data_IF_681149147183
#
_entry.id   IF_681149147183
#
_cell.length_a   1.000
_cell.length_b   1.000
_cell.length_c   1.000
_cell.angle_alpha   90.00
_cell.angle_beta   90.00
_cell.angle_gamma   90.00
#
_symmetry.space_group_name_H-M   'P 1'
#
loop_
_entity.id
_entity.type
_entity.pdbx_description
1 polymer ?
#
# COMPACT_ATOMS: atom_id res chain seq x y z
N UNK A 1 -11.44 -25.16 50.66
CA UNK A 1 -11.05 -25.50 49.10
C UNK A 1 -12.08 -24.71 48.68
N UNK A 2 -11.24 -23.11 47.92
CA UNK A 2 -11.86 -22.49 46.77
C UNK A 2 -12.26 -23.41 45.52
N UNK A 3 -13.52 -23.67 45.76
CA UNK A 3 -14.07 -23.91 43.50
C UNK A 3 -13.53 -23.07 43.32
N UNK A 4 -12.05 -23.16 42.35
CA UNK A 4 -12.29 -21.61 41.12
C UNK A 4 -13.31 -22.30 40.27
N UNK A 5 -14.41 -21.98 39.83
CA UNK A 5 -15.33 -22.51 38.91
C UNK A 5 -14.51 -21.88 37.45
N UNK A 6 -13.87 -22.74 37.38
CA UNK A 6 -13.52 -22.42 35.49
C UNK A 6 -14.71 -22.42 34.38
N UNK A 7 -15.16 -21.35 34.44
CA UNK A 7 -15.99 -21.39 33.32
C UNK A 7 -16.23 -22.18 31.92
N UNK A 8 -17.25 -22.94 31.83
CA UNK A 8 -17.60 -23.60 30.48
C UNK A 8 -16.86 -22.83 29.01
N UNK A 9 -15.72 -23.38 28.62
CA UNK A 9 -15.35 -22.60 27.85
C UNK A 9 -15.92 -22.23 26.65
N UNK A 10 -16.43 -21.54 25.89
CA UNK A 10 -16.79 -20.59 25.00
C UNK A 10 -17.05 -21.38 23.81
N UNK A 11 -17.85 -22.23 23.42
CA UNK A 11 -17.51 -22.56 21.78
C UNK A 11 -17.29 -21.46 20.63
N UNK A 12 -16.66 -21.91 19.63
CA UNK A 12 -16.44 -21.09 18.81
C UNK A 12 -17.70 -20.06 17.99
N UNK A 13 -18.82 -20.86 18.14
CA UNK A 13 -20.07 -19.96 17.48
C UNK A 13 -20.63 -18.87 18.49
N UNK A 14 -20.27 -19.35 19.92
CA UNK A 14 -20.39 -18.27 21.19
C UNK A 14 -19.61 -17.48 21.17
N UNK A 15 -18.67 -17.69 20.81
CA UNK A 15 -17.10 -16.79 20.55
C UNK A 15 -17.43 -15.33 19.43
N UNK A 16 -18.07 -15.85 18.50
CA UNK A 16 -18.24 -15.05 17.27
C UNK A 16 -19.20 -14.29 17.67
N UNK A 17 -20.74 -14.78 18.07
CA UNK A 17 -21.60 -14.08 18.25
C UNK A 17 -21.76 -12.89 19.17
N UNK A 18 -20.64 -13.28 20.45
CA UNK A 18 -20.39 -12.41 21.71
C UNK A 18 -19.22 -11.52 20.67
N UNK A 19 -18.72 -11.58 20.33
CA UNK A 19 -17.54 -10.63 19.65
C UNK A 19 -18.34 -9.24 18.29
N UNK A 20 -18.97 -10.15 17.60
CA UNK A 20 -20.11 -9.44 17.21
C UNK A 20 -20.41 -8.16 17.89
N UNK A 21 -21.57 -9.13 18.56
CA UNK A 21 -22.45 -7.98 19.15
C UNK A 21 -21.83 -7.24 20.34
N UNK A 22 -20.50 -7.65 21.15
CA UNK A 22 -19.50 -6.16 21.28
C UNK A 22 -19.18 -5.47 20.85
N UNK A 23 -19.24 -5.37 19.38
CA UNK A 23 -18.27 -4.54 18.62
C UNK A 23 -19.33 -3.49 17.97
N UNK A 24 -20.66 -3.91 18.08
CA UNK A 24 -21.88 -3.35 17.31
C UNK A 24 -22.54 -2.26 18.70
N UNK A 25 -22.52 -2.93 19.86
CA UNK A 25 -22.64 -2.04 21.07
C UNK A 25 -21.77 -0.62 21.02
N UNK A 26 -20.48 -1.18 20.88
CA UNK A 26 -19.52 0.14 20.39
C UNK A 26 -20.14 1.52 19.35
N UNK A 27 -20.70 1.04 18.57
CA UNK A 27 -21.52 1.94 17.98
C UNK A 27 -22.96 2.46 18.23
N UNK A 28 -23.45 1.91 18.74
CA UNK A 28 -24.67 2.38 19.51
C UNK A 28 -24.57 3.67 20.40
N UNK A 29 -22.91 3.27 21.37
CA UNK A 29 -23.28 4.32 22.07
C UNK A 29 -22.37 5.51 21.87
N UNK A 30 -22.53 5.48 20.36
CA UNK A 30 -21.85 6.06 19.45
C UNK A 30 -22.36 6.90 18.77
N UNK A 31 -23.73 7.70 18.60
CA UNK A 31 -24.13 8.98 17.37
C UNK A 31 -25.85 9.53 18.39
N UNK A 32 -25.74 10.81 17.63
CA UNK A 32 -24.99 11.98 17.51
C UNK A 32 -25.44 13.59 18.06
N UNK A 33 -24.33 13.74 18.53
CA UNK A 33 -24.75 15.72 18.77
C UNK A 33 -24.09 16.55 17.61
N UNK A 34 -24.68 17.21 16.97
CA UNK A 34 -25.40 18.61 16.51
C UNK A 34 -24.29 18.46 15.13
N UNK A 35 -24.52 18.41 13.77
CA UNK A 35 -24.13 18.84 12.77
C UNK A 35 -25.49 19.53 11.81
N UNK A 36 -25.85 20.37 11.94
CA UNK A 36 -26.38 21.53 11.50
C UNK A 36 -25.68 21.86 10.71
N UNK A 37 -25.78 22.07 8.81
CA UNK A 37 -25.96 22.69 8.28
C UNK A 37 -26.53 23.73 8.59
N UNK A 38 -26.63 25.10 7.91
CA UNK A 38 -26.96 25.89 7.85
C UNK A 38 -26.05 26.93 7.35
N UNK A 39 -26.48 26.87 5.47
CA UNK A 39 -26.57 28.22 4.67
C UNK A 39 -27.32 29.22 5.31
N UNK A 40 -26.38 30.64 5.27
CA UNK A 40 -27.01 31.94 4.36
C UNK A 40 -26.26 32.97 4.88
N UNK A 41 -25.42 33.62 4.26
CA UNK A 41 -25.32 34.99 4.13
C UNK A 41 -25.59 36.20 4.96
N UNK A 42 -24.88 37.24 5.42
CA UNK A 42 -25.48 38.51 5.37
C UNK A 42 -26.83 39.35 5.68
N UNK A 43 -26.81 39.62 7.11
CA UNK A 43 -27.55 41.12 6.47
C UNK A 43 -27.69 41.50 8.42
N UNK A 44 -27.39 42.96 8.48
CA UNK A 44 -26.68 44.00 9.83
C UNK A 44 -28.14 44.75 10.16
N UNK A 45 -27.97 44.85 11.76
CA UNK A 45 -28.77 45.88 12.62
C UNK A 45 -29.98 45.60 13.27
N UNK A 46 -29.18 46.09 14.78
CA UNK A 46 -30.44 46.63 15.88
C UNK A 46 -30.42 45.95 16.81
N UNK A 47 -30.37 47.02 18.30
CA UNK A 47 -30.91 47.04 19.32
C UNK A 47 -31.64 45.95 20.49
N UNK A 48 -31.12 46.48 21.89
CA UNK A 48 -31.66 46.94 22.86
C UNK A 48 -31.98 45.46 23.93
N UNK A 49 -31.33 45.95 25.10
CA UNK A 49 -31.31 45.42 26.86
C UNK A 49 -32.70 44.75 27.22
N UNK A 50 -32.78 43.96 27.93
CA UNK A 50 -32.82 43.27 28.86
C UNK A 50 -32.90 42.17 30.28
N UNK A 51 -32.73 43.01 30.93
CA UNK A 51 -31.94 41.34 32.12
C UNK A 51 -33.20 41.17 32.53
N UNK A 52 -33.10 39.98 33.32
CA UNK A 52 -33.47 39.53 34.07
C UNK A 52 -32.87 37.95 34.38
N UNK A 53 -33.49 37.61 35.72
CA UNK A 53 -32.54 36.70 36.82
C UNK A 53 -33.69 35.09 36.86
N UNK A 54 -32.78 34.08 36.49
CA UNK A 54 -33.61 33.30 38.15
C UNK A 54 -33.25 31.69 37.88
N UNK A 55 -32.76 31.09 38.55
CA UNK A 55 -32.30 29.76 39.45
C UNK A 55 -32.08 28.28 38.27
N UNK A 56 -31.33 27.81 38.30
CA UNK A 56 -31.30 26.34 38.88
C UNK A 56 -31.46 25.14 37.64
N UNK A 57 -30.65 24.51 37.62
CA UNK A 57 -31.04 23.46 37.21
C UNK A 57 -29.15 22.40 37.57
N UNK A 58 -28.97 21.82 38.02
CA UNK A 58 -27.94 20.83 38.52
C UNK A 58 -28.40 19.66 38.56
N UNK A 59 -28.37 18.94 36.80
CA UNK A 59 -28.74 17.17 37.23
C UNK A 59 -28.21 17.61 35.49
N UNK A 60 -26.38 17.46 35.16
CA UNK A 60 -26.51 16.84 33.37
C UNK A 60 -25.23 16.05 33.86
N UNK A 61 -24.72 15.45 34.95
CA UNK A 61 -23.19 15.21 34.65
C UNK A 61 -23.42 13.27 35.27
N UNK A 62 -24.41 13.08 35.67
CA UNK A 62 -24.78 11.61 35.59
C UNK A 62 -24.73 10.41 34.42
N UNK A 63 -25.20 11.10 33.30
CA UNK A 63 -25.65 10.33 32.12
C UNK A 63 -24.12 10.00 31.17
N UNK A 64 -23.08 10.92 31.19
CA UNK A 64 -21.66 11.02 30.64
C UNK A 64 -20.84 9.71 31.58
N UNK A 65 -21.04 9.58 32.66
CA UNK A 65 -19.91 8.70 33.14
C UNK A 65 -20.59 7.19 33.40
N UNK A 66 -21.86 6.91 33.24
CA UNK A 66 -21.95 5.68 33.04
C UNK A 66 -21.88 5.15 31.48
N UNK A 67 -22.38 5.56 30.42
CA UNK A 67 -22.28 5.24 29.10
C UNK A 67 -20.28 5.40 28.63
N UNK A 68 -19.09 5.75 29.44
CA UNK A 68 -18.01 6.06 29.36
C UNK A 68 -17.63 4.32 29.86
N UNK A 69 -18.17 4.24 31.33
CA UNK A 69 -17.73 2.74 31.42
C UNK A 69 -18.25 1.62 31.01
N UNK A 70 -19.19 1.52 30.41
CA UNK A 70 -20.09 0.48 29.62
C UNK A 70 -19.20 0.28 28.32
N UNK A 71 -18.51 1.78 27.77
CA UNK A 71 -18.07 1.54 26.49
C UNK A 71 -16.77 0.89 26.90
N UNK A 72 -15.69 1.11 28.42
CA UNK A 72 -14.63 0.76 28.54
C UNK A 72 -14.82 -0.97 29.00
N UNK A 73 -15.67 -1.13 29.69
CA UNK A 73 -16.35 -3.05 29.79
C UNK A 73 -16.76 -3.36 28.36
N UNK A 74 -16.94 -2.87 26.78
CA UNK A 74 -17.30 -3.74 25.85
C UNK A 74 -16.12 -3.41 25.55
N UNK A 75 -15.18 -2.79 25.05
CA UNK A 75 -13.36 -2.59 24.93
C UNK A 75 -12.98 -3.97 25.30
N UNK A 76 -13.25 -3.93 26.75
CA UNK A 76 -12.51 -4.90 27.90
C UNK A 76 -12.65 -6.19 27.28
N UNK A 77 -14.24 -6.65 26.86
CA UNK A 77 -14.70 -7.76 26.05
C UNK A 77 -14.63 -8.18 25.11
N UNK A 78 -14.45 -7.47 24.21
CA UNK A 78 -13.43 -7.40 23.45
C UNK A 78 -11.96 -8.31 23.43
N UNK A 79 -11.42 -7.20 23.95
CA UNK A 79 -9.80 -7.91 24.18
C UNK A 79 -9.94 -9.38 24.64
N UNK A 80 -10.71 -9.41 25.59
CA UNK A 80 -10.71 -10.60 26.33
C UNK A 80 -11.16 -12.09 25.23
N UNK A 81 -12.08 -11.72 24.81
CA UNK A 81 -12.83 -12.53 23.58
C UNK A 81 -11.68 -12.91 22.29
N UNK A 82 -11.06 -12.18 21.52
CA UNK A 82 -10.27 -11.77 20.95
C UNK A 82 -8.99 -12.83 21.24
N UNK A 83 -8.72 -12.66 22.66
CA UNK A 83 -7.50 -13.65 23.24
C UNK A 83 -7.97 -14.69 23.21
N UNK A 84 -9.26 -15.00 23.51
CA UNK A 84 -9.88 -17.07 23.52
C UNK A 84 -9.91 -17.26 22.00
N UNK A 85 -10.57 -16.50 20.87
CA UNK A 85 -10.00 -16.42 19.36
C UNK A 85 -8.93 -16.94 18.91
N UNK A 86 -7.93 -16.17 19.44
CA UNK A 86 -6.45 -16.36 19.13
C UNK A 86 -5.95 -17.64 19.68
N UNK A 87 -6.43 -18.05 21.00
CA UNK A 87 -6.05 -19.44 21.27
C UNK A 87 -6.42 -20.54 20.57
N UNK A 88 -8.04 -20.74 20.20
CA UNK A 88 -8.29 -21.58 19.24
C UNK A 88 -7.37 -22.02 17.88
N UNK A 89 -7.15 -20.43 17.16
CA UNK A 89 -6.27 -20.21 15.93
C UNK A 89 -4.67 -20.53 16.16
N UNK A 90 -3.90 -20.37 17.26
CA UNK A 90 -2.71 -20.93 17.20
C UNK A 90 -2.17 -21.52 18.56
N UNK A 91 -3.47 -22.18 19.46
CA UNK A 91 -2.81 -22.97 20.32
C UNK A 91 -2.55 -22.35 21.85
N UNK A 92 -2.72 -22.74 22.65
CA UNK A 92 -2.22 -22.45 24.13
C UNK A 92 -0.69 -22.22 24.77
N UNK A 93 0.16 -23.14 23.68
CA UNK A 93 1.36 -23.54 23.68
C UNK A 93 1.71 -24.75 24.14
N UNK A 94 0.46 -25.14 25.56
CA UNK A 94 0.70 -26.71 25.89
C UNK A 94 -0.17 -27.94 24.35
N UNK A 95 -1.24 -27.23 23.88
CA UNK A 95 -1.85 -28.09 22.67
C UNK A 95 -2.16 -27.07 21.58
N UNK A 96 -1.82 -27.85 20.82
CA UNK A 96 -2.00 -27.83 18.88
C UNK A 96 -3.28 -26.85 18.46
N UNK A 97 -3.35 -26.47 18.11
CA UNK A 97 -4.76 -25.89 17.25
C UNK A 97 -5.88 -27.04 16.55
N UNK A 98 -6.79 -27.17 17.08
CA UNK A 98 -7.92 -28.24 17.09
C UNK A 98 -8.66 -27.63 15.39
N UNK A 99 -8.14 -28.75 14.48
CA UNK A 99 -8.41 -28.58 12.93
C UNK A 99 -10.27 -28.37 13.20
N UNK A 100 -11.04 -28.86 14.21
CA UNK A 100 -12.55 -28.91 13.85
C UNK A 100 -13.04 -27.48 14.64
N UNK A 101 -12.28 -26.96 15.59
CA UNK A 101 -12.58 -25.73 16.17
C UNK A 101 -12.32 -25.01 15.31
N UNK A 102 -10.89 -24.64 14.63
CA UNK A 102 -10.56 -23.40 13.74
C UNK A 102 -11.83 -23.49 12.78
N UNK A 103 -12.14 -24.86 12.08
CA UNK A 103 -12.80 -25.03 10.91
C UNK A 103 -14.33 -24.32 11.08
N UNK A 104 -14.69 -24.63 12.73
CA UNK A 104 -16.47 -23.82 13.24
C UNK A 104 -15.61 -23.10 13.48
N UNK A 105 -15.10 -21.61 13.95
CA UNK A 105 -14.76 -20.85 14.23
C UNK A 105 -14.42 -19.75 12.92
N UNK A 106 -13.97 -20.17 11.69
CA UNK A 106 -13.95 -19.87 10.48
C UNK A 106 -15.19 -19.43 9.88
N UNK A 107 -16.08 -21.02 9.95
CA UNK A 107 -17.59 -20.54 9.27
C UNK A 107 -18.22 -19.76 9.95
N UNK A 108 -18.18 -19.36 11.08
CA UNK A 108 -19.00 -18.41 11.86
C UNK A 108 -18.70 -17.25 12.09
N UNK A 109 -16.92 -16.77 11.75
CA UNK A 109 -16.46 -15.46 11.28
C UNK A 109 -16.69 -15.13 9.87
N UNK A 110 -17.06 -15.68 8.81
CA UNK A 110 -17.87 -15.87 7.48
C UNK A 110 -19.06 -15.51 6.97
N UNK A 111 -20.00 -16.28 8.56
CA UNK A 111 -21.10 -16.04 8.08
C UNK A 111 -21.85 -14.71 8.97
N UNK A 112 -20.90 -14.21 10.13
CA UNK A 112 -21.36 -13.47 10.84
C UNK A 112 -20.55 -11.63 10.25
N UNK A 113 -19.39 -12.08 9.56
CA UNK A 113 -19.28 -10.72 8.61
C UNK A 113 -18.19 -10.20 9.79
N UNK A 114 -17.22 -11.32 10.29
CA UNK A 114 -16.41 -10.24 11.56
C UNK A 114 -14.91 -9.79 11.26
N UNK A 115 -14.61 -10.30 10.27
CA UNK A 115 -13.39 -9.73 9.75
C UNK A 115 -13.30 -8.39 9.14
N UNK A 116 -14.73 -8.07 8.76
CA UNK A 116 -15.12 -6.76 8.14
C UNK A 116 -15.69 -5.33 9.21
N UNK A 117 -16.38 -6.43 10.29
CA UNK A 117 -16.55 -5.59 11.99
C UNK A 117 -15.00 -5.21 12.39
N UNK A 118 -14.26 -5.99 12.16
CA UNK A 118 -12.61 -5.71 13.03
C UNK A 118 -12.36 -4.75 12.70
N UNK A 119 -11.85 -5.09 11.40
CA UNK A 119 -10.87 -3.77 10.32
C UNK A 119 -11.70 -2.13 10.72
N UNK A 120 -13.14 -2.54 10.37
CA UNK A 120 -13.85 -0.72 10.73
C UNK A 120 -14.07 -0.29 12.43
N UNK A 121 -13.96 -1.37 12.99
CA UNK A 121 -13.61 -0.72 14.29
C UNK A 121 -12.68 -0.85 15.07
N UNK A 122 -11.20 -1.23 14.13
CA UNK A 122 -10.26 -1.39 14.69
C UNK A 122 -9.60 -0.12 15.89
N UNK A 123 -9.79 0.75 14.98
CA UNK A 123 -9.44 2.16 16.06
C UNK A 123 -10.22 2.28 17.62
N UNK A 124 -11.24 1.45 17.75
CA UNK A 124 -11.83 1.84 19.32
C UNK A 124 -11.38 0.76 19.79
N UNK A 125 -10.25 -0.09 19.43
CA UNK A 125 -9.75 -0.88 20.27
C UNK A 125 -8.15 -0.78 21.34
N UNK A 126 -8.30 -1.66 22.26
CA UNK A 126 -6.63 -1.79 22.82
C UNK A 126 -5.69 -1.80 22.06
N UNK A 127 -4.50 -1.47 22.46
CA UNK A 127 -3.17 -1.81 21.68
C UNK A 127 -3.08 -3.10 21.06
N UNK A 128 -3.11 -3.98 22.03
CA UNK A 128 -2.88 -5.30 21.94
C UNK A 128 -3.89 -6.13 20.72
N UNK A 129 -5.16 -5.44 21.50
CA UNK A 129 -5.87 -6.36 20.41
C UNK A 129 -6.35 -5.75 19.30
N UNK A 130 -5.32 -4.57 19.35
CA UNK A 130 -5.47 -3.88 17.53
C UNK A 130 -4.40 -5.12 17.01
N UNK A 131 -3.71 -5.26 17.34
CA UNK A 131 -2.25 -6.55 17.14
C UNK A 131 -2.92 -7.88 16.73
N UNK A 132 -4.01 -8.28 18.03
CA UNK A 132 -4.41 -9.47 17.85
C UNK A 132 -5.81 -9.66 16.79
N UNK A 133 -6.18 -8.64 16.29
CA UNK A 133 -7.21 -8.70 14.89
C UNK A 133 -5.62 -8.45 13.68
N UNK A 134 -4.79 -8.41 13.75
CA UNK A 134 -3.80 -8.09 12.65
C UNK A 134 -3.55 -9.80 12.15
N UNK A 135 -3.75 -10.18 13.77
CA UNK A 135 -3.03 -11.45 13.96
C UNK A 135 -3.95 -12.81 13.52
N UNK A 136 -4.88 -12.92 13.50
CA UNK A 136 -6.50 -13.30 13.55
C UNK A 136 -6.81 -13.31 12.28
N UNK A 137 -6.80 -12.34 11.63
CA UNK A 137 -7.05 -11.61 10.14
C UNK A 137 -6.02 -12.78 9.46
N UNK A 138 -4.65 -12.53 9.54
CA UNK A 138 -3.62 -13.00 8.44
C UNK A 138 -3.88 -14.46 8.74
N UNK A 139 -3.91 -15.46 10.03
CA UNK A 139 -4.03 -16.79 9.74
C UNK A 139 -5.53 -17.17 9.56
N UNK A 140 -6.30 -16.23 9.32
CA UNK A 140 -7.64 -17.16 8.89
C UNK A 140 -7.39 -17.09 7.11
N UNK A 141 -6.65 -15.74 6.55
CA UNK A 141 -6.78 -15.66 4.97
C UNK A 141 -5.43 -16.52 5.02
N UNK A 142 -4.74 -16.85 4.95
CA UNK A 142 -3.62 -17.92 4.92
C UNK A 142 -4.18 -19.69 4.96
N UNK A 143 -5.51 -19.30 5.58
CA UNK A 143 -5.90 -20.76 5.93
C UNK A 143 -6.59 -21.66 4.21
N UNK A 144 -6.20 -22.89 4.10
CA UNK A 144 -6.32 -23.91 3.17
C UNK A 144 -7.49 -24.70 3.81
N UNK A 145 -8.32 -25.41 2.34
CA UNK A 145 -9.00 -26.74 2.68
C UNK A 145 -8.79 -27.38 1.14
N UNK A 146 -7.56 -28.39 1.37
CA UNK A 146 -7.17 -28.78 -0.01
C UNK A 146 -6.46 -27.00 -0.93
N UNK A 147 -6.67 -27.39 -1.99
CA UNK A 147 -6.29 -26.07 -3.00
C UNK A 147 -6.76 -24.59 -2.96
N UNK A 148 -8.03 -24.80 -1.88
CA UNK A 148 -9.13 -23.63 -2.18
C UNK A 148 -8.66 -22.65 -0.59
N UNK A 149 -8.50 -21.27 -0.58
CA UNK A 149 -8.47 -20.31 0.14
C UNK A 149 -9.88 -19.72 0.67
N UNK A 150 -10.52 -20.02 1.41
CA UNK A 150 -11.58 -19.88 1.63
C UNK A 150 -11.99 -18.51 2.05
N UNK A 151 -11.00 -17.95 2.51
CA UNK A 151 -11.09 -16.68 3.26
C UNK A 151 -11.17 -15.47 1.86
N UNK A 152 -9.82 -16.17 1.62
CA UNK A 152 -9.97 -15.47 -0.28
C UNK A 152 -11.29 -15.33 -0.94
N UNK A 153 -11.73 -16.22 -1.10
CA UNK A 153 -13.07 -16.54 -1.72
C UNK A 153 -14.36 -15.80 -1.04
N UNK A 154 -14.49 -15.72 0.44
CA UNK A 154 -15.19 -14.63 0.88
C UNK A 154 -15.11 -13.04 0.97
N UNK A 155 -13.66 -12.45 1.25
CA UNK A 155 -12.97 -11.51 0.42
C UNK A 155 -13.26 -11.03 -0.78
N UNK A 156 -13.41 -11.88 -1.52
CA UNK A 156 -13.65 -11.22 -3.07
C UNK A 156 -14.86 -11.06 -3.37
N UNK A 157 -15.94 -11.34 -2.92
CA UNK A 157 -17.50 -11.12 -2.33
C UNK A 157 -17.72 -10.19 -1.41
N UNK A 158 -16.45 -9.38 -0.82
CA UNK A 158 -16.69 -8.09 -0.32
C UNK A 158 -15.42 -7.54 -0.10
N UNK A 159 -15.63 -6.56 -1.46
CA UNK A 159 -14.26 -5.69 -1.56
C UNK A 159 -13.95 -4.59 -0.79
N UNK A 160 -15.28 -4.24 0.04
CA UNK A 160 -15.34 -2.90 1.10
C UNK A 160 -14.25 -3.43 2.22
N UNK A 161 -13.94 -4.55 2.36
CA UNK A 161 -12.91 -4.68 3.81
C UNK A 161 -11.52 -4.15 3.19
N UNK A 162 -11.11 -4.40 1.69
CA UNK A 162 -9.85 -4.31 1.44
C UNK A 162 -9.88 -2.80 1.25
N UNK A 163 -10.85 -2.18 0.66
CA UNK A 163 -11.24 -0.90 1.26
C UNK A 163 -10.61 -0.07 2.77
N UNK A 164 -11.07 -0.35 3.43
CA UNK A 164 -11.26 -0.38 4.81
C UNK A 164 -9.61 -0.16 5.41
N UNK A 165 -9.34 -1.66 4.72
CA UNK A 165 -7.57 -1.76 5.45
C UNK A 165 -7.08 -0.74 4.32
N UNK A 166 -7.23 -0.25 3.29
CA UNK A 166 -6.22 0.72 2.81
C UNK A 166 -6.61 2.20 3.61
N UNK A 167 -8.12 2.26 3.63
CA UNK A 167 -8.18 3.70 4.36
C UNK A 167 -7.95 3.70 5.58
N UNK A 168 -7.45 2.77 6.51
CA UNK A 168 -6.81 2.76 7.51
C UNK A 168 -5.20 3.50 7.39
N UNK A 169 -4.63 3.94 6.50
CA UNK A 169 -3.57 4.67 6.40
C UNK A 169 -4.13 6.31 6.91
N UNK A 170 -5.49 6.41 6.52
CA UNK A 170 -5.75 8.05 7.18
C UNK A 170 -5.47 8.27 8.57
N UNK A 171 -5.79 7.42 9.17
CA UNK A 171 -5.68 6.99 11.05
C UNK A 171 -4.21 5.97 11.74
N UNK A 172 -3.35 7.27 11.87
CA UNK A 172 -2.15 7.02 12.36
C UNK A 172 -1.88 5.45 13.28
N UNK A 173 -2.94 6.19 14.04
CA UNK A 173 -3.41 4.96 15.52
C UNK A 173 -3.58 3.57 15.05
N UNK A 174 -3.74 2.82 13.84
CA UNK A 174 -4.39 2.02 13.32
C UNK A 174 -3.48 1.67 11.86
N UNK A 175 -2.69 2.75 10.94
CA UNK A 175 -2.12 2.80 9.92
C UNK A 175 -1.47 1.41 9.61
N UNK A 176 -0.60 1.14 10.66
CA UNK A 176 0.29 -0.14 10.60
C UNK A 176 -0.22 -1.50 10.74
N UNK A 177 -1.37 -1.48 11.73
CA UNK A 177 -2.32 -2.51 12.12
C UNK A 177 -2.98 -3.15 10.48
N UNK A 178 -3.28 -1.94 9.94
CA UNK A 178 -4.48 -2.23 9.21
C UNK A 178 -3.50 -2.44 7.39
N UNK A 179 -2.60 -1.86 7.55
CA UNK A 179 -1.26 -1.98 6.55
C UNK A 179 -0.83 -3.54 6.74
N UNK A 180 -0.54 -4.05 7.63
CA UNK A 180 0.06 -5.49 7.53
C UNK A 180 -1.46 -6.66 7.42
N UNK A 181 -2.80 -6.21 7.47
CA UNK A 181 -3.48 -7.20 7.11
C UNK A 181 -3.75 -6.54 5.59
N UNK A 182 -4.27 -5.46 5.02
CA UNK A 182 -3.63 -5.28 3.71
C UNK A 182 -2.59 -5.97 2.71
N UNK A 183 -1.51 -5.98 3.53
CA UNK A 183 -0.45 -6.40 2.96
C UNK A 183 -0.42 -7.92 2.81
N UNK A 184 -1.53 -8.78 3.63
CA UNK A 184 -1.70 -10.59 3.44
C UNK A 184 -2.47 -10.66 2.19
N UNK A 185 -3.52 -9.84 2.15
CA UNK A 185 -4.76 -9.65 1.00
C UNK A 185 -3.88 -9.45 -0.22
N UNK A 186 -2.80 -8.49 -0.41
CA UNK A 186 -2.53 -8.48 -1.67
C UNK A 186 -1.14 -9.53 -2.03
N UNK A 187 -1.13 -10.77 -0.97
CA UNK A 187 -0.40 -12.03 -1.74
C UNK A 187 -1.03 -12.61 -1.86
N UNK A 188 -2.82 -12.49 -2.61
CA UNK A 188 -3.76 -13.43 -3.37
C UNK A 188 -4.15 -12.54 -4.39
N UNK A 189 -3.71 -13.16 -5.96
CA UNK A 189 -3.98 -12.19 -7.02
C UNK A 189 -5.40 -11.62 -6.97
N UNK A 190 -6.49 -12.83 -6.37
CA UNK A 190 -7.74 -12.40 -6.54
C UNK A 190 -8.38 -11.18 -6.16
N UNK A 191 -7.65 -10.73 -4.92
CA UNK A 191 -7.92 -9.50 -3.80
C UNK A 191 -6.74 -8.17 -4.47
N UNK A 192 -5.52 -8.91 -4.78
CA UNK A 192 -4.76 -7.97 -5.01
C UNK A 192 -5.20 -7.11 -6.55
N UNK A 193 -6.27 -7.97 -7.30
CA UNK A 193 -6.69 -7.41 -8.46
C UNK A 193 -7.58 -6.54 -8.35
N UNK A 194 -8.60 -6.82 -6.92
CA UNK A 194 -9.70 -5.58 -6.99
C UNK A 194 -9.61 -4.75 -6.22
N UNK A 195 -7.90 -4.46 -5.34
CA UNK A 195 -7.49 -3.17 -5.19
C UNK A 195 -6.93 -2.07 -6.40
N UNK A 196 -6.12 -3.12 -7.09
CA UNK A 196 -5.58 -2.64 -8.72
C UNK A 196 -6.24 -1.90 -9.57
N UNK A 197 -7.64 -2.49 -9.79
CA UNK A 197 -8.15 -2.25 -11.07
C UNK A 197 -9.31 -1.44 -10.34
N UNK A 198 -9.08 -0.94 -9.09
CA UNK A 198 -10.14 0.42 -8.15
C UNK A 198 -9.80 1.68 -8.26
N UNK A 199 -10.65 2.44 -8.17
CA UNK A 199 -10.42 3.89 -8.30
C UNK A 199 -9.40 3.89 -6.73
N UNK A 200 -9.74 3.48 -5.93
CA UNK A 200 -8.87 3.66 -4.52
C UNK A 200 -7.36 3.27 -4.87
N UNK A 201 -6.96 2.80 -5.48
CA UNK A 201 -5.47 2.59 -5.54
C UNK A 201 -4.83 3.80 -5.90
N UNK A 202 -5.43 4.60 -6.49
CA UNK A 202 -5.17 6.06 -6.76
C UNK A 202 -4.89 7.01 -5.66
N UNK A 203 -4.88 6.51 -4.18
CA UNK A 203 -4.98 6.91 -3.35
C UNK A 203 -3.41 6.74 -2.06
N UNK A 204 -3.17 5.55 -2.76
CA UNK A 204 -1.35 5.55 -2.18
C UNK A 204 -0.85 6.55 -2.38
N UNK A 205 -0.72 7.05 -3.58
CA UNK A 205 0.70 8.33 -3.63
C UNK A 205 0.08 9.57 -2.56
N UNK A 206 -1.06 10.12 -2.43
CA UNK A 206 -1.77 10.57 -1.12
C UNK A 206 -0.69 10.47 0.18
N UNK A 207 -1.01 8.80 0.51
CA UNK A 207 -0.64 8.35 1.85
C UNK A 207 0.88 8.12 1.79
N UNK A 208 1.23 8.45 0.92
CA UNK A 208 2.98 7.75 0.89
C UNK A 208 3.44 9.24 0.62
N UNK A 209 2.59 10.46 0.60
CA UNK A 209 3.28 11.97 0.55
C UNK A 209 2.55 12.83 1.73
N UNK A 210 1.53 12.35 2.52
CA UNK A 210 0.96 13.07 3.54
C UNK A 210 0.89 12.99 4.85
N UNK A 211 1.59 11.14 4.95
CA UNK A 211 1.65 10.56 6.64
C UNK A 211 3.00 10.66 7.02
N UNK A 212 2.98 9.81 7.93
CA UNK A 212 4.39 10.20 9.01
C UNK A 212 5.48 9.35 8.36
N UNK A 213 6.77 9.25 8.64
CA UNK A 213 8.12 8.43 7.94
C UNK A 213 7.28 7.09 7.91
N UNK A 214 7.12 6.32 9.53
CA UNK A 214 6.69 5.01 9.30
C UNK A 214 5.43 4.57 8.57
N UNK A 215 4.36 5.28 8.52
CA UNK A 215 3.20 4.98 7.49
C UNK A 215 3.35 5.45 6.26
N UNK A 216 4.54 5.86 5.77
CA UNK A 216 4.57 6.33 4.55
C UNK A 216 5.24 4.84 3.75
N UNK A 217 6.50 4.84 4.57
CA UNK A 217 7.41 3.70 4.50
C UNK A 217 6.13 2.15 4.23
N UNK A 218 5.12 2.32 4.74
CA UNK A 218 4.54 0.88 4.93
C UNK A 218 3.10 0.97 3.87
N UNK A 219 3.01 2.24 3.53
CA UNK A 219 1.93 2.79 1.95
C UNK A 219 2.86 2.55 1.14
N UNK A 220 4.12 2.92 1.21
CA UNK A 220 4.80 2.16 -0.10
C UNK A 220 5.46 1.16 -0.66
N UNK A 221 5.28 0.69 0.75
CA UNK A 221 5.56 -1.03 0.77
C UNK A 221 4.04 -1.74 0.23
N UNK A 222 3.32 -1.56 0.09
CA UNK A 222 1.93 -2.34 0.13
C UNK A 222 1.79 -1.66 -1.44
N UNK A 223 2.03 -0.59 -1.77
CA UNK A 223 1.92 0.15 -3.41
C UNK A 223 2.73 -0.75 -4.08
N UNK A 224 4.39 -0.62 -3.63
CA UNK A 224 5.22 -1.51 -4.50
C UNK A 224 4.57 -3.25 -4.40
N UNK A 225 3.77 -3.78 -4.01
CA UNK A 225 3.30 -5.02 -3.71
C UNK A 225 2.26 -5.35 -4.63
N UNK A 226 1.46 -4.48 -4.45
CA UNK A 226 0.65 -4.49 -5.55
C UNK A 226 0.91 -4.38 -7.01
N UNK A 227 2.01 -3.97 -7.57
CA UNK A 227 2.62 -3.40 -8.66
C UNK A 227 3.65 -4.75 -9.31
N UNK A 228 4.07 -5.34 -8.06
CA UNK A 228 5.50 -6.20 -8.72
C UNK A 228 4.81 -8.02 -8.08
N UNK A 229 3.95 -8.16 -6.88
CA UNK A 229 3.90 -9.57 -7.07
C UNK A 229 3.32 -10.39 -8.09
N UNK A 230 2.26 -10.10 -8.77
CA UNK A 230 1.61 -10.64 -9.93
C UNK A 230 1.73 -10.43 -11.26
N UNK A 231 3.29 -10.48 -11.65
CA UNK A 231 3.28 -10.13 -12.72
C UNK A 231 2.11 -10.20 -14.10
N UNK A 232 2.07 -11.14 -14.55
CA UNK A 232 1.27 -11.19 -15.47
C UNK A 232 -0.14 -10.10 -15.35
N UNK A 233 -1.02 -10.26 -14.05
CA UNK A 233 -2.19 -9.06 -14.00
C UNK A 233 -1.19 -7.93 -13.87
N UNK A 234 -0.67 -7.48 -13.27
CA UNK A 234 -0.03 -6.24 -13.20
C UNK A 234 0.27 -6.03 -14.64
N UNK A 235 1.13 -6.35 -15.55
CA UNK A 235 1.40 -6.54 -17.15
C UNK A 235 0.07 -5.68 -17.76
N UNK A 236 -1.08 -6.64 -17.63
CA UNK A 236 -2.27 -6.49 -19.06
C UNK A 236 -2.40 -5.00 -18.00
N UNK A 237 -2.59 -4.73 -16.42
CA UNK A 237 -3.44 -3.54 -16.32
C UNK A 237 -2.23 -2.10 -16.28
N UNK A 238 -1.44 -2.34 -16.41
CA UNK A 238 0.06 -1.19 -16.49
C UNK A 238 -0.69 -0.62 -18.67
N UNK A 239 -0.92 -1.60 -19.34
CA UNK A 239 -0.43 -1.15 -20.28
C UNK A 239 -2.15 -0.89 -21.08
N UNK A 240 -3.25 -1.47 -20.16
CA UNK A 240 -4.45 -0.85 -20.21
C UNK A 240 -4.78 0.61 -19.71
N UNK A 241 -3.93 1.23 -18.73
CA UNK A 241 -4.25 2.12 -17.74
C UNK A 241 -2.76 3.02 -18.05
N UNK A 242 -2.04 2.53 -18.83
CA UNK A 242 -0.92 3.31 -19.50
C UNK A 242 -0.39 4.75 -19.12
N UNK A 243 -1.56 6.00 -19.48
CA UNK A 243 -1.24 7.28 -19.67
C UNK A 243 -1.93 7.39 -18.47
N UNK A 244 -3.04 6.81 -17.73
CA UNK A 244 -2.87 7.35 -16.38
C UNK A 244 -2.22 7.34 -15.34
N UNK A 245 -1.77 6.04 -15.06
CA UNK A 245 -0.30 5.43 -14.68
C UNK A 245 0.40 6.31 -14.35
N UNK A 246 1.45 6.48 -15.44
CA UNK A 246 2.27 7.49 -15.42
C UNK A 246 2.03 8.46 -15.30
N UNK A 247 1.15 8.71 -15.21
CA UNK A 247 0.83 10.37 -15.53
C UNK A 247 0.42 10.87 -13.45
N UNK A 248 0.16 9.87 -12.98
CA UNK A 248 0.31 9.56 -11.49
C UNK A 248 1.22 9.28 -10.54
N UNK A 249 2.15 8.62 -11.56
CA UNK A 249 3.27 8.02 -11.05
C UNK A 249 4.49 9.41 -11.06
N UNK A 250 4.46 9.88 -12.13
CA UNK A 250 5.74 10.88 -12.39
C UNK A 250 5.35 11.89 -10.86
N UNK A 251 4.31 12.39 -10.38
CA UNK A 251 4.02 12.85 -9.33
C UNK A 251 5.26 12.25 -7.90
N UNK A 252 5.24 11.08 -8.03
CA UNK A 252 6.29 10.17 -7.02
C UNK A 252 7.71 10.51 -7.33
N UNK A 253 7.72 10.60 -8.48
CA UNK A 253 9.41 10.74 -9.18
C UNK A 253 9.87 11.90 -9.30
N UNK A 254 8.84 13.26 -9.04
CA UNK A 254 9.10 14.66 -9.00
C UNK A 254 9.06 15.15 -7.31
N UNK A 255 8.70 14.39 -6.51
CA UNK A 255 8.56 14.39 -5.37
C UNK A 255 9.74 14.99 -4.19
N UNK A 256 9.03 16.21 -3.43
CA UNK A 256 10.03 16.84 -2.80
C UNK A 256 10.82 15.78 -1.31
N UNK A 257 10.22 14.98 -1.18
CA UNK A 257 10.51 13.56 -0.10
C UNK A 257 11.79 12.84 -0.96
N UNK A 258 12.95 12.64 -0.24
CA UNK A 258 14.16 11.96 -0.67
C UNK A 258 13.77 10.69 -0.86
N UNK A 259 12.67 10.22 0.06
CA UNK A 259 12.39 8.26 0.07
C UNK A 259 11.62 8.05 -0.68
N UNK A 260 10.72 8.99 -1.26
CA UNK A 260 9.42 8.59 -1.61
C UNK A 260 10.30 8.93 -3.22
N UNK A 261 11.12 9.99 -3.51
CA UNK A 261 11.90 9.54 -4.63
C UNK A 261 12.55 8.86 -5.57
N UNK A 262 13.60 8.56 -4.33
CA UNK A 262 14.45 7.73 -4.51
C UNK A 262 13.52 6.12 -4.44
N UNK A 263 12.98 5.39 -3.94
CA UNK A 263 11.74 4.42 -4.11
C UNK A 263 11.23 4.68 -5.06
N UNK A 264 10.76 5.04 -5.37
CA UNK A 264 9.86 5.52 -6.88
C UNK A 264 10.61 5.10 -8.21
N UNK A 265 11.82 5.44 -8.40
CA UNK A 265 12.84 5.55 -8.94
C UNK A 265 13.53 4.04 -8.99
N UNK A 266 13.60 4.07 -7.67
CA UNK A 266 13.72 2.26 -8.14
C UNK A 266 12.88 1.12 -8.02
N UNK A 267 12.04 1.64 -7.96
CA UNK A 267 10.51 0.72 -8.14
C UNK A 267 10.20 0.81 -9.69
N UNK A 268 10.42 2.26 -10.10
CA UNK A 268 10.51 2.14 -11.67
C UNK A 268 11.11 1.48 -12.65
N UNK A 269 12.75 1.43 -12.43
CA UNK A 269 13.32 0.37 -12.53
C UNK A 269 12.82 -0.91 -12.57
N UNK A 270 12.87 -1.26 -11.32
CA UNK A 270 12.30 -2.94 -11.36
C UNK A 270 10.95 -2.90 -12.26
N UNK A 271 9.99 -2.35 -12.56
CA UNK A 271 8.93 -2.49 -13.68
C UNK A 271 9.10 -2.36 -14.94
N UNK A 272 10.26 -1.61 -15.19
CA UNK A 272 10.34 -1.60 -16.43
C UNK A 272 11.09 -2.83 -16.71
N UNK A 273 12.15 -2.97 -16.02
CA UNK A 273 13.60 -4.34 -16.59
C UNK A 273 12.32 -5.61 -16.44
N UNK A 274 11.10 -5.96 -15.92
CA UNK A 274 10.23 -6.93 -15.98
C UNK A 274 9.93 -6.82 -16.91
N UNK A 275 10.89 -8.99 -17.40
CA UNK A 275 10.19 -9.29 -18.52
C UNK A 275 8.58 -9.44 -19.20
N UNK A 276 7.62 -9.36 -18.55
CA UNK A 276 6.04 -9.46 -18.54
C UNK A 276 5.93 -7.84 -18.81
N UNK A 277 6.61 -6.50 -18.64
CA UNK A 277 6.42 -5.34 -18.65
C UNK A 277 6.63 -4.64 -20.24
N UNK A 278 7.05 -5.98 -21.02
CA UNK A 278 8.45 -5.62 -22.54
C UNK A 278 7.19 -4.45 -22.92
N UNK A 279 6.15 -4.58 -23.19
CA UNK A 279 5.37 -3.92 -23.82
C UNK A 279 5.10 -2.15 -23.51
N UNK A 280 4.92 -1.88 -22.33
CA UNK A 280 4.95 -1.04 -20.98
C UNK A 280 6.42 -0.22 -21.19
N UNK A 281 7.76 -1.48 -21.03
CA UNK A 281 8.42 -0.57 -20.96
C UNK A 281 9.07 0.38 -22.30
N UNK A 282 8.95 -0.64 -23.93
CA UNK A 282 8.94 -0.66 -24.61
C UNK A 282 8.59 1.08 -25.08
N UNK A 283 7.15 1.21 -24.77
CA UNK A 283 5.94 2.50 -24.31
C UNK A 283 6.98 3.67 -23.87
N UNK A 284 7.28 3.30 -22.56
CA UNK A 284 8.16 4.35 -21.64
C UNK A 284 9.51 5.35 -22.30
N UNK A 285 10.06 3.82 -23.07
CA UNK A 285 11.37 4.32 -23.45
C UNK A 285 11.03 5.39 -24.68
N UNK A 286 10.62 5.26 -25.21
CA UNK A 286 10.01 5.70 -26.60
C UNK A 286 9.52 7.11 -26.50
N UNK A 287 9.36 7.21 -24.95
CA UNK A 287 8.94 9.41 -25.06
C UNK A 287 10.42 10.06 -24.28
N UNK A 288 10.62 11.01 -25.15
CA UNK A 288 11.32 11.87 -24.82
C UNK A 288 11.41 13.03 -23.38
N UNK A 289 10.24 13.15 -23.18
CA UNK A 289 9.84 13.85 -22.06
C UNK A 289 10.52 12.50 -20.20
N UNK A 290 10.54 11.45 -20.76
CA UNK A 290 10.84 10.22 -19.95
C UNK A 290 12.55 10.29 -20.11
N UNK A 291 12.97 10.39 -21.19
CA UNK A 291 14.37 10.62 -21.47
C UNK A 291 14.91 11.53 -20.17
N UNK A 292 14.17 12.51 -21.07
CA UNK A 292 14.67 14.17 -20.49
C UNK A 292 14.76 14.15 -19.41
N UNK A 293 13.72 13.87 -18.47
CA UNK A 293 13.74 13.85 -16.57
C UNK A 293 14.23 12.68 -15.85
N UNK A 294 14.93 11.12 -16.91
CA UNK A 294 16.13 10.69 -16.20
C UNK A 294 17.25 11.40 -16.22
N UNK A 295 17.78 12.31 -17.33
CA UNK A 295 18.78 13.31 -17.72
C UNK A 295 19.25 13.79 -16.59
N UNK A 296 17.79 14.47 -16.38
CA UNK A 296 17.93 15.50 -15.14
C UNK A 296 18.11 15.11 -14.03
N UNK A 297 17.21 13.73 -13.61
CA UNK A 297 17.83 13.15 -12.51
C UNK A 297 19.22 12.13 -12.04
N UNK A 298 19.64 11.87 -13.45
CA UNK A 298 21.23 11.87 -13.27
C UNK A 298 22.31 13.34 -12.70
N UNK A 299 21.64 14.49 -12.84
CA UNK A 299 22.19 15.78 -11.81
C UNK A 299 21.50 15.84 -10.91
N UNK A 300 21.31 15.43 -10.11
CA UNK A 300 20.58 15.81 -8.62
C UNK A 300 21.60 15.73 -7.73
N UNK A 301 21.01 16.35 -6.72
CA UNK A 301 22.30 17.00 -5.50
C UNK A 301 22.39 15.14 -5.02
N UNK A 302 21.64 14.20 -4.91
CA UNK A 302 21.59 13.13 -4.13
C UNK A 302 22.44 12.11 -5.19
N UNK A 303 23.91 11.59 -4.64
CA UNK A 303 24.24 10.35 -5.10
C UNK A 303 23.68 9.07 -5.42
N UNK A 304 23.02 8.84 -4.66
CA UNK A 304 21.63 7.66 -4.79
C UNK A 304 20.76 7.98 -5.36
N UNK A 305 19.86 8.92 -5.63
CA UNK A 305 18.89 9.52 -6.80
C UNK A 305 19.79 9.00 -7.84
N UNK A 306 20.81 10.07 -8.41
CA UNK A 306 21.69 9.75 -9.72
C UNK A 306 21.64 8.24 -9.98
N UNK A 307 22.40 7.23 -9.01
CA UNK A 307 22.15 5.89 -9.30
C UNK A 307 21.22 5.04 -9.62
N UNK A 308 19.78 5.34 -9.07
CA UNK A 308 18.62 4.77 -9.50
C UNK A 308 18.06 5.42 -10.86
N UNK A 309 18.45 6.62 -11.02
CA UNK A 309 18.36 7.57 -12.58
C UNK A 309 19.11 6.63 -13.60
N UNK A 310 20.23 6.55 -13.33
CA UNK A 310 21.44 5.56 -14.33
C UNK A 310 20.82 4.10 -14.91
N UNK A 311 19.76 3.23 -13.87
CA UNK A 311 19.36 2.48 -13.84
C UNK A 311 18.14 2.17 -14.62
N UNK A 312 17.30 3.39 -15.18
CA UNK A 312 16.35 3.62 -15.95
C UNK A 312 16.97 4.51 -17.57
N UNK A 313 17.89 5.13 -16.99
CA UNK A 313 18.52 5.61 -18.54
C UNK A 313 19.35 4.77 -19.06
N UNK A 314 19.89 3.90 -18.27
CA UNK A 314 20.64 2.93 -18.84
C UNK A 314 19.48 1.97 -20.35
N UNK A 315 18.48 1.91 -20.11
CA UNK A 315 17.72 0.99 -20.63
C UNK A 315 17.01 1.96 -22.17
N UNK A 316 17.05 3.01 -21.97
CA UNK A 316 16.77 4.01 -23.32
C UNK A 316 18.06 4.14 -23.83
N UNK A 317 19.35 4.31 -23.58
CA UNK A 317 20.64 3.73 -24.27
C UNK A 317 20.71 2.43 -24.77
N UNK A 318 20.67 1.25 -24.25
CA UNK A 318 20.60 0.28 -24.41
C UNK A 318 19.10 -0.38 -25.73
N UNK A 319 18.32 0.17 -25.94
CA UNK A 319 17.07 0.20 -27.11
C UNK A 319 17.69 -0.20 -28.44
N UNK A 320 17.69 -1.55 -28.65
CA UNK A 320 18.53 -1.68 -30.39
C UNK A 320 18.06 -0.44 -31.44
N UNK A 321 16.45 -0.10 -31.27
CA UNK A 321 15.04 0.58 -32.26
C UNK A 321 14.79 1.60 -31.27
N UNK A 322 16.07 2.43 -31.29
CA UNK A 322 15.93 4.13 -30.42
C UNK A 322 14.91 4.55 -31.44
N UNK A 323 13.74 5.50 -31.08
CA UNK A 323 12.99 6.82 -32.06
C UNK A 323 13.85 7.30 -32.24
N UNK A 324 13.60 8.03 -33.36
CA UNK A 324 14.64 9.08 -33.74
C UNK A 324 14.41 10.53 -32.76
N UNK A 325 13.29 10.69 -32.08
CA UNK A 325 13.29 12.06 -30.84
C UNK A 325 14.50 11.09 -29.60
N UNK A 326 14.16 10.22 -29.67
CA UNK A 326 15.40 9.66 -28.38
C UNK A 326 17.29 10.10 -29.28
N UNK A 327 17.04 9.62 -29.91
CA UNK A 327 18.41 9.24 -30.98
C UNK A 327 18.97 10.48 -31.06
N UNK A 328 17.93 11.61 -31.36
CA UNK A 328 18.49 13.10 -31.96
C UNK A 328 18.76 13.82 -30.24
N UNK A 329 18.22 13.43 -28.99
CA UNK A 329 18.32 13.89 -28.03
C UNK A 329 19.89 13.36 -27.37
N UNK A 330 20.23 11.98 -28.17
CA UNK A 330 21.27 11.13 -27.45
C UNK A 330 22.59 11.76 -27.93
N UNK A 331 22.36 11.96 -29.47
CA UNK A 331 23.17 12.31 -30.19
C UNK A 331 23.81 14.03 -29.69
N UNK A 332 23.03 14.77 -29.51
CA UNK A 332 22.73 16.17 -29.24
C UNK A 332 23.85 16.27 -28.34
N UNK A 333 23.43 15.62 -27.25
CA UNK A 333 23.82 15.51 -26.08
C UNK A 333 25.51 14.87 -25.87
N UNK A 334 25.72 14.37 -26.68
CA UNK A 334 27.18 13.21 -26.63
C UNK A 334 28.26 13.47 -26.22
N UNK A 335 28.78 14.56 -26.44
CA UNK A 335 29.98 14.63 -26.17
C UNK A 335 30.27 15.07 -23.89
N UNK A 336 28.62 15.96 -23.30
CA UNK A 336 28.49 15.81 -22.50
C UNK A 336 28.18 14.90 -21.39
N UNK A 337 27.13 13.77 -22.20
CA UNK A 337 26.99 12.53 -21.68
C UNK A 337 28.24 11.44 -21.23
N UNK A 338 29.00 11.55 -22.36
CA UNK A 338 30.15 10.88 -22.17
C UNK A 338 31.14 11.67 -21.13
N UNK A 339 31.96 12.68 -21.42
CA UNK A 339 32.53 13.21 -20.59
C UNK A 339 31.68 12.99 -19.08
N UNK A 340 30.38 13.33 -18.94
CA UNK A 340 29.88 13.13 -17.49
C UNK A 340 29.71 11.83 -16.90
N UNK A 341 29.36 10.45 -18.06
CA UNK A 341 29.20 9.00 -17.32
C UNK A 341 30.82 9.14 -17.35
N UNK A 342 31.84 9.00 -17.56
CA UNK A 342 33.01 8.59 -17.29
C UNK A 342 34.04 9.36 -16.08
N UNK A 343 32.93 10.21 -15.42
CA UNK A 343 33.32 10.78 -13.43
C UNK A 343 32.07 9.76 -12.56
N UNK A 344 30.79 9.63 -13.64
CA UNK A 344 30.16 9.21 -12.83
C UNK A 344 30.39 7.84 -11.65
N UNK A 345 30.28 8.47 -10.50
CA UNK A 345 30.54 7.31 -9.11
C UNK A 345 31.67 6.42 -9.45
N UNK A 346 32.89 6.56 -9.55
CA UNK A 346 34.11 5.77 -9.74
C UNK A 346 34.42 5.70 -8.48
N UNK A 347 33.97 6.27 -7.49
CA UNK A 347 33.59 5.49 -5.59
C UNK A 347 33.45 4.07 -5.21
N UNK A 348 32.30 3.84 -6.50
CA UNK A 348 31.90 2.53 -6.21
C UNK A 348 32.67 1.22 -6.58
N UNK A 349 32.69 0.02 -5.99
CA UNK A 349 33.35 -0.66 -6.27
C UNK A 349 32.62 -1.96 -6.27
N UNK A 350 31.65 -1.59 -7.28
CA UNK A 350 30.83 -2.62 -8.11
C UNK A 350 31.14 -3.21 -9.47
N UNK A 351 31.87 -4.01 -9.78
CA UNK A 351 31.84 -4.64 -11.17
C UNK A 351 30.99 -4.45 -11.91
N UNK A 352 30.10 -5.01 -11.60
CA UNK A 352 28.48 -4.58 -12.59
C UNK A 352 28.40 -3.01 -12.93
N UNK A 353 28.44 -2.56 -12.40
CA UNK A 353 28.07 -1.39 -12.48
C UNK A 353 29.08 -0.44 -13.47
N UNK A 354 30.38 -0.31 -13.36
CA UNK A 354 31.70 -0.44 -13.94
C UNK A 354 31.51 -0.64 -15.28
N UNK A 355 31.13 -2.20 -16.22
CA UNK A 355 30.95 -2.38 -16.94
C UNK A 355 29.48 -2.41 -17.58
N UNK A 356 28.34 -2.13 -17.05
CA UNK A 356 27.27 -1.34 -17.48
C UNK A 356 27.59 -0.08 -17.90
N UNK A 357 28.15 0.95 -16.98
CA UNK A 357 28.72 2.21 -17.72
C UNK A 357 29.54 2.71 -18.71
N UNK A 358 30.52 1.61 -18.64
CA UNK A 358 31.22 1.41 -19.72
C UNK A 358 30.56 0.97 -21.64
N UNK A 359 29.37 0.22 -21.11
CA UNK A 359 28.79 -0.16 -22.25
C UNK A 359 27.76 0.73 -22.45
N UNK A 360 27.16 1.54 -21.65
CA UNK A 360 26.61 2.95 -22.28
C UNK A 360 27.30 4.07 -22.78
N UNK A 361 28.51 4.29 -22.32
CA UNK A 361 29.43 4.54 -22.93
C UNK A 361 29.59 4.64 -24.43
N UNK A 362 29.68 3.48 -24.30
CA UNK A 362 29.83 2.91 -26.02
C UNK A 362 28.98 3.15 -26.89
N UNK A 363 27.54 2.50 -26.60
CA UNK A 363 26.86 3.36 -27.40
C UNK A 363 26.84 4.17 -27.73
N UNK A 364 26.83 5.34 -26.79
CA UNK A 364 26.37 6.70 -26.83
C UNK A 364 27.39 7.88 -27.75
N UNK A 365 28.83 7.40 -27.90
CA UNK A 365 29.75 7.47 -28.78
C UNK A 365 29.58 7.08 -30.09
N UNK A 366 28.86 5.94 -30.52
CA UNK A 366 28.53 5.10 -31.83
C UNK A 366 27.09 5.95 -32.33
N UNK A 367 26.61 6.49 -31.61
CA UNK A 367 24.95 7.74 -32.11
C UNK A 367 25.84 8.74 -32.86
N UNK A 368 27.27 8.96 -33.23
CA UNK A 368 27.78 10.33 -34.30
C UNK A 368 28.18 9.30 -35.45
N UNK A 369 28.59 8.15 -35.31
CA UNK A 369 29.12 7.52 -36.44
C UNK A 369 28.22 6.85 -37.33
N UNK A 370 27.50 7.68 -38.81
CA UNK A 370 26.86 7.18 -39.32
C UNK A 370 27.90 6.32 -40.39
N UNK A 371 27.23 4.78 -39.99
CA UNK A 371 28.10 3.99 -41.11
C UNK A 371 28.15 4.46 -42.54
N UNK A 372 29.15 4.19 -43.39
CA UNK A 372 29.39 4.71 -44.83
C UNK A 372 28.75 3.34 -44.87
N UNK A 373 27.12 3.69 -46.24
CA UNK A 373 26.95 2.59 -46.89
C UNK A 373 27.85 2.34 -47.29
N UNK A 374 27.82 0.60 -46.70
CA UNK A 374 27.89 -0.42 -47.82
C UNK A 374 28.94 -1.75 -46.83
N UNK A 375 28.49 -3.23 -47.53
CA UNK A 375 28.87 -4.12 -47.06
C UNK A 375 27.86 -5.21 -45.78
N UNK A 376 27.33 -5.85 -46.17
CA UNK A 376 26.37 -7.06 -45.83
C UNK A 376 27.39 -7.88 -45.13
N UNK A 377 26.82 -8.42 -43.69
CA UNK A 377 27.54 -9.79 -42.91
C UNK A 377 26.85 -10.01 -41.36
N UNK A 378 26.20 -10.58 -41.17
CA UNK A 378 26.40 -11.47 -40.07
C UNK A 378 25.98 -11.65 -38.62
N UNK A 379 24.97 -11.66 -38.05
CA UNK A 379 25.07 -12.10 -36.60
C UNK A 379 25.00 -11.28 -35.49
N UNK A 380 23.83 -10.95 -35.29
CA UNK A 380 23.35 -10.29 -33.43
C UNK A 380 22.95 -11.51 -33.04
N UNK A 381 23.73 -11.65 -31.64
CA UNK A 381 23.27 -13.05 -30.71
C UNK A 381 22.87 -12.11 -29.45
N UNK A 382 21.49 -12.81 -29.51
CA UNK A 382 20.61 -11.89 -27.91
C UNK A 382 21.33 -12.59 -26.96
N UNK A 383 21.54 -11.39 -25.84
CA UNK A 383 22.05 -12.01 -24.60
C UNK A 383 20.96 -11.51 -23.71
N UNK A 384 20.25 -12.54 -22.84
CA UNK A 384 19.53 -12.31 -22.21
C UNK A 384 19.53 -11.69 -20.61
N UNK A 385 18.36 -11.36 -19.90
CA UNK A 385 18.10 -10.66 -18.40
C UNK A 385 18.67 -12.42 -17.75
N UNK A 386 19.48 -11.52 -16.64
CA UNK A 386 19.23 -12.87 -15.51
C UNK A 386 18.19 -12.21 -14.66
#
# INVERSE_FOLDING_TARGET
MNFIFKSKPRTPQELVRHLRDTILRLDSTSSPLGGSTSSNSLHSNYTSNGSSTSAGSSSITSSSSSSSEARKKAVDEISKTLCQVKTILFGDGDSDPQPELVAQLAQEVYSHHVLQLLVAHIAKFEFEAKKDVSQIFNVLLRRQIGSRSPTVEYLATRPEVIFLALKGYENPEVALNTGMILREMLRHEQLAKILLYSEKFYTFPDYIETTTFGISCDAFSNFKETLTRHKPMVAAYLESNYDRFFATYTTLLQSPNYVTKRQSLKLLGEILLDRTNFTVMTRYISSEENLKMMMNLLRDRSKNIQFEAFHVFKVFVANPKKPAGIESILRRNRERLVKFLADFHNDKDDEQFVDEKSYVVSIIEATGKTAPQGGAGAGGQAIGAK
#
